data_IF_858156392812
#
_entry.id   IF_858156392812
#
_cell.length_a   1.000
_cell.length_b   1.000
_cell.length_c   1.000
_cell.angle_alpha   90.00
_cell.angle_beta   90.00
_cell.angle_gamma   90.00
#
_symmetry.space_group_name_H-M   'P 1'
#
loop_
_entity.id
_entity.type
_entity.pdbx_description
1 polymer ?
#
# COMPACT_ATOMS: atom_id res chain seq x y z
N UNK A 1 7.74 7.47 -46.88
CA UNK A 1 6.68 7.56 -46.24
C UNK A 1 6.89 7.47 -44.51
N UNK A 2 6.84 8.80 -43.49
CA UNK A 2 7.35 9.16 -42.63
C UNK A 2 6.35 9.02 -41.76
N UNK A 3 6.45 8.64 -40.59
CA UNK A 3 5.65 8.99 -39.05
C UNK A 3 6.67 10.19 -38.70
N UNK A 4 5.91 11.40 -38.14
CA UNK A 4 6.34 12.53 -37.77
C UNK A 4 6.07 12.16 -36.05
N UNK A 5 5.36 12.49 -35.89
CA UNK A 5 4.36 12.19 -34.47
C UNK A 5 3.31 11.50 -34.03
N UNK A 6 3.66 10.73 -33.13
CA UNK A 6 2.04 10.08 -32.74
C UNK A 6 1.63 10.52 -31.73
N UNK A 7 0.43 9.97 -31.26
CA UNK A 7 -0.22 10.89 -29.78
C UNK A 7 -1.39 9.95 -29.40
N UNK A 8 -1.69 9.15 -28.18
CA UNK A 8 -2.96 8.64 -27.78
C UNK A 8 -3.82 9.89 -27.47
N UNK A 9 -5.36 9.68 -27.64
CA UNK A 9 -6.54 10.70 -26.56
C UNK A 9 -7.32 9.94 -26.24
N UNK A 10 -8.00 9.89 -25.11
CA UNK A 10 -8.87 9.13 -24.79
C UNK A 10 -10.64 9.75 -25.32
N UNK A 11 -10.46 10.46 -26.10
CA UNK A 11 -11.66 11.21 -26.25
C UNK A 11 -11.79 11.15 -27.99
N UNK A 12 -12.42 10.96 -29.06
CA UNK A 12 -12.13 11.74 -30.30
C UNK A 12 -12.82 13.05 -31.07
N UNK A 13 -12.59 13.97 -29.64
CA UNK A 13 -12.53 15.25 -30.03
C UNK A 13 -11.18 16.10 -30.83
N UNK A 14 -11.71 16.55 -31.73
CA UNK A 14 -10.22 16.80 -32.76
C UNK A 14 -9.47 17.67 -31.87
N UNK A 15 -9.89 18.73 -30.58
CA UNK A 15 -8.86 19.08 -30.00
C UNK A 15 -9.20 18.52 -28.57
N UNK A 16 -8.42 17.33 -28.09
CA UNK A 16 -8.79 16.39 -26.79
C UNK A 16 -7.32 17.47 -25.76
N UNK A 17 -7.47 17.84 -24.62
CA UNK A 17 -6.65 18.41 -23.29
C UNK A 17 -5.30 17.52 -23.11
N UNK A 18 -6.39 16.20 -23.08
CA UNK A 18 -5.79 15.42 -22.16
C UNK A 18 -5.24 14.34 -23.59
N UNK A 19 -3.45 14.02 -23.55
CA UNK A 19 -3.09 13.32 -24.28
C UNK A 19 -1.79 12.76 -24.46
N UNK A 20 -0.96 11.23 -24.56
CA UNK A 20 -0.01 11.08 -24.40
C UNK A 20 0.89 10.95 -25.69
N UNK A 21 2.08 11.66 -25.60
CA UNK A 21 3.09 11.74 -26.83
C UNK A 21 3.34 10.21 -26.89
N UNK A 22 3.11 9.84 -28.10
CA UNK A 22 3.90 8.10 -28.52
C UNK A 22 5.37 8.04 -29.00
N UNK A 23 5.20 9.18 -30.11
CA UNK A 23 6.38 9.00 -30.98
C UNK A 23 6.54 11.00 -31.28
N UNK A 24 7.98 11.69 -31.44
CA UNK A 24 7.63 12.74 -31.77
C UNK A 24 9.05 12.66 -32.55
N UNK A 25 9.01 13.69 -34.05
CA UNK A 25 10.21 14.29 -34.97
C UNK A 25 10.76 12.54 -35.28
N UNK A 26 9.95 11.60 -35.42
CA UNK A 26 10.21 10.57 -35.97
C UNK A 26 10.54 9.33 -34.92
N UNK A 27 11.15 9.93 -33.78
CA UNK A 27 12.19 8.94 -32.70
C UNK A 27 11.20 8.82 -31.37
N UNK A 28 11.86 8.24 -30.03
CA UNK A 28 11.41 7.74 -29.51
C UNK A 28 11.72 8.80 -28.12
N UNK A 29 10.45 9.53 -27.18
CA UNK A 29 10.62 10.08 -26.82
C UNK A 29 11.46 10.26 -25.59
N UNK A 30 12.50 11.24 -24.90
CA UNK A 30 13.87 11.17 -24.42
C UNK A 30 13.43 12.34 -23.28
N UNK A 31 13.33 11.83 -22.11
CA UNK A 31 13.84 12.30 -20.72
C UNK A 31 12.98 13.24 -20.19
N UNK A 32 11.73 14.12 -21.30
CA UNK A 32 11.14 15.04 -20.85
C UNK A 32 9.08 14.80 -20.78
N UNK A 33 9.03 13.23 -20.83
CA UNK A 33 7.58 12.82 -21.08
C UNK A 33 7.70 11.17 -20.80
N UNK A 34 6.49 10.68 -20.06
CA UNK A 34 6.74 8.91 -19.61
C UNK A 34 6.79 8.02 -20.98
N UNK A 35 8.45 7.57 -21.46
CA UNK A 35 8.44 6.59 -22.12
C UNK A 35 7.32 5.76 -22.56
N UNK A 36 6.96 5.69 -23.50
CA UNK A 36 6.08 4.38 -23.95
C UNK A 36 6.69 3.10 -23.90
N UNK A 37 6.33 2.13 -22.98
CA UNK A 37 6.80 0.78 -22.51
C UNK A 37 6.50 0.07 -23.92
N UNK A 38 7.93 -0.37 -24.67
CA UNK A 38 8.24 -1.42 -25.16
C UNK A 38 8.10 -0.76 -26.97
N UNK A 39 8.15 0.44 -27.09
CA UNK A 39 8.11 1.34 -28.57
C UNK A 39 9.38 0.87 -29.07
N UNK A 40 9.12 0.02 -30.44
CA UNK A 40 10.09 0.00 -31.29
C UNK A 40 9.55 0.62 -32.61
N UNK A 41 10.37 1.43 -33.54
CA UNK A 41 10.43 2.06 -34.78
C UNK A 41 10.91 0.78 -35.70
N UNK A 42 10.21 0.37 -36.19
CA UNK A 42 10.58 -1.08 -37.09
C UNK A 42 10.56 -0.43 -38.48
N UNK A 43 10.01 0.20 -39.00
CA UNK A 43 10.24 0.93 -40.44
C UNK A 43 9.62 2.41 -40.41
N UNK A 44 10.52 3.73 -40.95
CA UNK A 44 10.00 4.74 -41.05
C UNK A 44 10.99 5.81 -41.39
N UNK A 45 10.87 5.84 -42.59
CA UNK A 45 11.13 6.67 -44.13
C UNK A 45 11.81 6.03 -44.74
N UNK A 46 11.93 4.96 -44.73
CA UNK A 46 13.23 4.21 -45.88
C UNK A 46 12.32 3.56 -46.94
N UNK A 47 11.13 3.60 -46.86
CA UNK A 47 10.26 2.69 -47.46
C UNK A 47 8.81 3.47 -48.27
N UNK A 48 7.91 3.16 -48.95
CA UNK A 48 6.43 3.62 -49.00
C UNK A 48 5.85 3.30 -47.48
N UNK A 49 5.99 2.68 -46.86
CA UNK A 49 5.43 2.10 -45.60
C UNK A 49 6.02 2.33 -44.56
N UNK A 50 5.36 2.47 -43.03
CA UNK A 50 5.72 2.82 -41.88
C UNK A 50 5.45 1.99 -40.69
N UNK A 51 5.87 1.70 -40.22
CA UNK A 51 5.67 0.67 -38.97
C UNK A 51 6.74 0.86 -37.68
N UNK A 52 5.56 1.02 -36.37
CA UNK A 52 5.87 1.38 -35.28
C UNK A 52 5.46 0.12 -34.42
N UNK A 53 5.67 -0.76 -33.28
CA UNK A 53 5.02 -1.27 -32.38
C UNK A 53 5.37 -0.50 -31.15
N UNK A 54 4.50 -1.06 -30.18
CA UNK A 54 4.27 -0.32 -28.38
C UNK A 54 3.41 -1.02 -28.11
N UNK A 55 3.29 -1.05 -26.27
CA UNK A 55 2.33 -1.24 -25.36
C UNK A 55 1.11 -0.46 -25.61
N UNK A 56 -0.29 -0.48 -25.53
CA UNK A 56 -1.37 0.53 -25.40
C UNK A 56 -0.71 1.26 -23.92
N UNK A 57 -1.55 2.49 -24.65
CA UNK A 57 -1.89 3.32 -22.96
C UNK A 57 -3.09 3.65 -22.60
N UNK A 58 -3.57 3.82 -21.38
CA UNK A 58 -4.27 3.77 -20.45
C UNK A 58 -4.30 4.81 -19.97
N UNK A 59 -5.82 5.87 -20.11
CA UNK A 59 -6.24 7.37 -19.36
C UNK A 59 -6.79 7.21 -18.07
N UNK A 60 -7.41 6.67 -17.80
CA UNK A 60 -8.37 6.72 -16.70
C UNK A 60 -8.56 6.06 -15.30
N UNK A 61 -8.17 4.47 -16.13
CA UNK A 61 -7.63 3.45 -15.19
C UNK A 61 -9.43 2.53 -15.18
N UNK A 62 -9.47 1.59 -15.60
CA UNK A 62 -10.84 0.90 -15.84
C UNK A 62 -10.25 -0.50 -16.32
N UNK A 63 -11.87 -1.46 -16.73
CA UNK A 63 -11.55 -2.79 -17.19
C UNK A 63 -11.46 -2.78 -18.43
N UNK A 64 -11.89 -2.00 -19.48
CA UNK A 64 -12.23 -1.49 -20.47
C UNK A 64 -11.91 0.06 -21.24
N UNK A 65 -10.92 0.53 -21.87
CA UNK A 65 -11.02 2.16 -21.69
C UNK A 65 -10.72 1.76 -23.46
N UNK A 66 -11.47 2.99 -24.44
CA UNK A 66 -11.27 3.17 -25.84
C UNK A 66 -10.18 4.53 -25.60
N UNK A 67 -9.31 4.26 -26.71
CA UNK A 67 -8.23 5.36 -26.98
C UNK A 67 -8.56 5.64 -28.42
N UNK A 68 -7.76 6.92 -28.80
CA UNK A 68 -7.96 7.29 -30.29
C UNK A 68 -6.34 7.25 -30.63
N UNK A 69 -5.67 7.01 -31.34
CA UNK A 69 -4.63 6.75 -32.09
C UNK A 69 -4.23 7.80 -32.95
N UNK A 70 -3.62 9.17 -32.91
CA UNK A 70 -3.35 10.02 -34.04
C UNK A 70 -1.80 10.33 -34.34
N UNK A 71 -1.95 10.07 -35.79
CA UNK A 71 -0.50 9.93 -36.19
C UNK A 71 -0.39 11.01 -37.18
N UNK A 72 0.98 11.87 -37.45
CA UNK A 72 1.13 13.07 -38.72
C UNK A 72 1.84 11.74 -39.20
N UNK A 73 1.67 12.17 -40.52
CA UNK A 73 2.65 11.48 -41.80
C UNK A 73 2.75 12.59 -42.45
N UNK A 74 4.12 12.20 -42.62
CA UNK A 74 4.72 12.99 -43.88
C UNK A 74 5.02 12.18 -45.35
N UNK A 75 4.82 12.52 -46.54
CA UNK A 75 5.34 12.22 -47.64
C UNK A 75 6.80 12.84 -48.14
N UNK A 76 7.70 12.25 -47.87
CA UNK A 76 9.03 12.41 -48.45
C UNK A 76 9.30 12.37 -49.56
N UNK A 77 9.71 12.91 -50.30
CA UNK A 77 10.43 13.09 -52.18
C UNK A 77 11.41 13.03 -51.71
N UNK A 78 12.47 11.85 -52.06
CA UNK A 78 13.78 11.91 -52.35
C UNK A 78 14.58 12.13 -53.42
N UNK A 79 14.01 12.88 -54.40
CA UNK A 79 14.35 13.43 -55.60
C UNK A 79 14.87 14.90 -54.96
N UNK A 80 14.09 15.38 -53.55
CA UNK A 80 14.24 17.03 -52.93
C UNK A 80 14.92 16.82 -51.77
N UNK A 81 14.67 15.87 -51.32
CA UNK A 81 15.52 15.34 -50.02
C UNK A 81 15.71 13.74 -49.83
N UNK A 82 17.44 13.89 -49.47
CA UNK A 82 17.68 12.62 -49.41
C UNK A 82 17.47 11.82 -48.26
N UNK A 83 17.69 12.65 -46.70
CA UNK A 83 17.60 12.46 -45.51
C UNK A 83 16.26 12.02 -44.96
N UNK A 84 15.03 11.27 -45.78
CA UNK A 84 13.78 10.93 -45.45
C UNK A 84 13.70 9.82 -44.14
N UNK A 85 15.11 9.23 -43.64
CA UNK A 85 15.03 7.93 -42.85
C UNK A 85 15.42 9.00 -41.25
N UNK A 86 14.98 9.45 -40.41
CA UNK A 86 15.62 10.07 -39.43
C UNK A 86 16.40 9.06 -38.17
N UNK A 87 17.48 9.44 -38.10
CA UNK A 87 18.63 8.76 -37.08
C UNK A 87 18.04 9.14 -35.81
N UNK A 88 17.75 8.65 -34.31
CA UNK A 88 17.63 9.14 -33.07
C UNK A 88 18.61 9.03 -32.52
N UNK A 89 19.87 9.10 -33.05
CA UNK A 89 21.14 9.16 -32.19
C UNK A 89 21.17 10.52 -32.01
N UNK A 90 20.97 11.86 -32.73
CA UNK A 90 20.20 13.03 -31.96
C UNK A 90 19.80 12.78 -31.33
N UNK A 91 20.28 13.29 -29.53
CA UNK A 91 19.07 13.38 -28.86
C UNK A 91 17.70 14.42 -29.38
N UNK A 92 16.32 13.66 -29.78
CA UNK A 92 15.26 14.61 -30.10
C UNK A 92 15.11 15.93 -28.65
N UNK A 93 15.74 16.90 -29.33
CA UNK A 93 15.97 17.99 -28.59
C UNK A 93 14.05 18.63 -29.04
N UNK A 94 13.06 18.48 -27.47
CA UNK A 94 11.64 18.99 -27.80
C UNK A 94 11.59 20.41 -28.33
N UNK A 95 12.63 21.17 -28.45
CA UNK A 95 12.46 22.67 -29.11
C UNK A 95 12.99 22.94 -30.40
N UNK A 96 13.40 22.05 -30.80
CA UNK A 96 13.56 21.99 -32.66
C UNK A 96 12.00 22.00 -33.13
N UNK A 97 11.22 22.57 -32.82
CA UNK A 97 9.60 23.18 -33.28
C UNK A 97 10.03 22.24 -34.88
N UNK A 98 9.69 21.55 -35.05
CA UNK A 98 10.46 21.27 -36.65
C UNK A 98 9.66 22.15 -37.56
N UNK A 99 10.62 22.71 -37.94
CA UNK A 99 10.49 24.23 -38.89
C UNK A 99 10.54 23.03 -40.56
N UNK A 100 9.22 23.12 -40.82
CA UNK A 100 8.65 22.09 -42.02
C UNK A 100 8.91 23.05 -43.57
N UNK A 101 10.67 23.74 -43.35
CA UNK A 101 10.44 24.75 -44.51
C UNK A 101 10.70 23.31 -46.09
N UNK A 102 9.59 23.97 -46.80
CA UNK A 102 9.67 23.57 -48.20
C UNK A 102 9.03 22.20 -48.17
N UNK A 103 7.97 21.83 -49.12
CA UNK A 103 7.56 20.58 -49.36
C UNK A 103 7.11 19.54 -48.56
N UNK A 104 6.15 19.91 -47.49
CA UNK A 104 5.66 18.60 -46.58
C UNK A 104 4.27 18.49 -46.88
N UNK A 105 4.04 17.18 -47.04
CA UNK A 105 2.75 16.79 -47.21
C UNK A 105 2.31 16.34 -45.73
N UNK A 106 1.53 17.04 -45.20
CA UNK A 106 1.04 16.23 -43.61
C UNK A 106 0.11 16.22 -43.89
N UNK A 107 0.01 14.96 -43.20
CA UNK A 107 -1.69 14.32 -42.97
C UNK A 107 -1.30 13.82 -41.58
N UNK A 108 -2.77 14.22 -41.09
CA UNK A 108 -3.04 13.46 -39.64
C UNK A 108 -3.82 12.68 -40.06
N UNK A 109 -3.73 10.73 -39.76
CA UNK A 109 -4.25 9.65 -39.69
C UNK A 109 -4.73 9.51 -37.86
N UNK A 110 -6.48 9.45 -38.33
CA UNK A 110 -6.95 8.73 -37.00
C UNK A 110 -7.13 7.63 -37.07
N UNK A 111 -6.97 6.57 -35.98
CA UNK A 111 -7.71 5.79 -36.27
C UNK A 111 -8.76 5.41 -35.77
N UNK A 112 -9.60 3.92 -35.88
CA UNK A 112 -11.13 3.60 -35.25
C UNK A 112 -10.36 3.69 -33.60
N UNK A 113 -11.62 3.90 -32.89
CA UNK A 113 -12.00 3.58 -31.63
C UNK A 113 -10.94 1.97 -31.00
N UNK A 114 -9.81 2.26 -30.86
CA UNK A 114 -9.14 1.26 -29.83
C UNK A 114 -9.63 0.86 -28.50
N UNK A 115 -10.11 -0.65 -28.28
CA UNK A 115 -10.05 -0.73 -26.73
C UNK A 115 -9.46 -1.55 -26.05
N UNK A 116 -9.00 -0.38 -25.27
CA UNK A 116 -7.39 -0.85 -24.78
C UNK A 116 -7.87 -1.59 -23.06
N UNK A 117 -7.82 -2.66 -22.99
CA UNK A 117 -7.83 -3.26 -21.29
C UNK A 117 -6.51 -2.99 -20.58
N UNK A 118 -7.01 -2.31 -19.41
CA UNK A 118 -5.87 -1.91 -18.22
C UNK A 118 -6.07 -3.42 -17.55
N UNK A 119 -4.94 -3.89 -17.64
CA UNK A 119 -4.85 -4.80 -16.78
C UNK A 119 -4.75 -4.82 -15.29
N UNK A 120 -4.38 -3.48 -14.63
CA UNK A 120 -4.75 -3.35 -13.32
C UNK A 120 -6.05 -2.13 -13.42
N UNK A 121 -6.65 -2.14 -13.90
CA UNK A 121 -8.06 -0.94 -13.90
C UNK A 121 -9.12 -1.99 -13.67
N UNK A 122 -10.54 -0.70 -13.54
CA UNK A 122 -11.30 -1.65 -12.93
C UNK A 122 -11.46 -1.90 -11.66
N UNK A 123 -12.95 -2.30 -11.85
CA UNK A 123 -12.51 -3.06 -10.08
C UNK A 123 -12.37 -4.72 -9.58
N UNK A 124 -12.08 -5.28 -10.86
CA UNK A 124 -11.05 -6.31 -10.03
C UNK A 124 -9.83 -6.10 -9.81
N UNK A 125 -8.90 -5.13 -10.77
CA UNK A 125 -7.31 -4.52 -10.04
C UNK A 125 -6.59 -5.47 -10.71
N UNK A 126 -6.61 -6.34 -12.05
CA UNK A 126 -6.09 -7.32 -12.04
C UNK A 126 -5.96 -9.19 -11.37
N UNK A 127 -6.93 -8.98 -10.35
CA UNK A 127 -7.37 -10.12 -9.40
C UNK A 127 -6.59 -9.82 -8.22
N UNK A 128 -6.05 -8.31 -7.67
CA UNK A 128 -4.91 -7.99 -6.77
C UNK A 128 -5.46 -7.76 -5.49
N UNK A 129 -5.12 -8.19 -4.42
CA UNK A 129 -6.39 -7.92 -3.08
C UNK A 129 -5.67 -5.99 -2.68
N UNK A 130 -4.41 -6.02 -2.61
CA UNK A 130 -4.17 -4.29 -2.68
C UNK A 130 -3.96 -3.94 -4.12
N UNK A 131 -2.02 -4.25 -4.06
CA UNK A 131 -1.79 -3.06 -5.50
C UNK A 131 -1.05 -4.20 -6.43
N UNK A 132 -1.28 -3.18 -7.69
CA UNK A 132 -1.47 -3.88 -9.66
C UNK A 132 -0.22 -3.34 -9.55
N UNK A 133 0.72 -4.04 -10.25
CA UNK A 133 1.42 -3.18 -11.18
C UNK A 133 1.40 -4.12 -12.45
N UNK A 134 1.85 -3.64 -13.77
CA UNK A 134 2.57 -4.37 -14.57
C UNK A 134 3.90 -5.10 -14.89
N UNK A 135 3.78 -6.09 -15.53
CA UNK A 135 4.86 -6.75 -15.73
C UNK A 135 5.56 -6.22 -16.92
N UNK A 136 6.80 -6.19 -17.24
CA UNK A 136 7.28 -6.21 -19.09
C UNK A 136 6.81 -6.79 -20.01
N UNK A 137 6.46 -7.84 -19.28
CA UNK A 137 5.19 -9.25 -19.99
C UNK A 137 4.08 -8.79 -20.35
N UNK A 138 3.51 -7.67 -20.06
CA UNK A 138 2.63 -7.24 -19.63
C UNK A 138 1.24 -8.25 -19.61
N UNK A 139 1.64 -8.53 -17.52
CA UNK A 139 0.62 -9.82 -16.90
C UNK A 139 0.74 -8.83 -15.22
N UNK A 140 -0.34 -8.98 -14.69
CA UNK A 140 -0.53 -8.20 -13.54
C UNK A 140 0.48 -8.94 -12.45
N UNK A 141 1.36 -8.24 -11.61
CA UNK A 141 1.75 -8.54 -10.48
C UNK A 141 0.94 -7.64 -9.19
N UNK A 142 0.87 -8.82 -8.45
CA UNK A 142 0.26 -7.85 -7.17
C UNK A 142 1.51 -8.04 -6.08
N UNK A 143 1.17 -6.61 -5.08
CA UNK A 143 2.20 -6.32 -3.89
C UNK A 143 0.92 -6.28 -3.05
N UNK A 144 1.47 -6.37 -1.73
CA UNK A 144 0.50 -6.46 -0.90
C UNK A 144 1.20 -4.86 0.78
N UNK A 145 0.15 -4.30 0.68
CA UNK A 145 0.78 -2.95 1.73
C UNK A 145 1.54 -3.53 2.97
N UNK A 146 2.18 -2.80 4.06
CA UNK A 146 2.91 -3.08 4.97
C UNK A 146 2.20 -4.10 6.19
N UNK A 147 2.87 -4.84 6.80
CA UNK A 147 2.30 -5.97 7.50
C UNK A 147 1.12 -6.96 6.70
N UNK A 148 1.21 -7.47 5.39
CA UNK A 148 0.93 -8.31 5.06
C UNK A 148 1.82 -8.67 3.98
N UNK A 149 1.68 -10.30 3.78
CA UNK A 149 2.31 -10.91 2.95
C UNK A 149 1.57 -11.48 2.07
N UNK A 150 2.44 -11.66 0.14
CA UNK A 150 1.23 -11.99 -0.90
C UNK A 150 1.24 -13.78 -0.96
N UNK A 151 0.28 -14.45 -0.74
CA UNK A 151 -0.78 -15.71 -0.88
C UNK A 151 0.32 -16.48 -1.90
N UNK A 152 0.02 -17.52 -1.76
CA UNK A 152 0.69 -18.95 -2.48
C UNK A 152 -0.22 -18.89 -3.92
N UNK A 153 -1.52 -17.77 -4.14
CA UNK A 153 -2.65 -18.19 -5.13
C UNK A 153 -1.61 -16.18 -5.90
N UNK A 154 -0.33 -15.55 -5.42
CA UNK A 154 -0.07 -14.55 -5.72
C UNK A 154 -0.99 -13.18 -6.18
N UNK A 155 -1.97 -13.37 -5.42
CA UNK A 155 -3.17 -12.75 -5.51
C UNK A 155 -3.29 -12.14 -4.08
N UNK A 156 -4.02 -12.61 -3.40
CA UNK A 156 -4.63 -13.00 -1.90
C UNK A 156 -3.27 -11.53 -1.52
N UNK A 157 -3.45 -11.24 -0.17
CA UNK A 157 -2.98 -10.64 0.86
C UNK A 157 -3.11 -11.24 2.57
N UNK A 158 -2.01 -11.88 2.79
CA UNK A 158 -2.43 -12.70 3.88
C UNK A 158 -1.28 -11.26 5.06
N UNK A 159 -2.30 -11.70 6.26
CA UNK A 159 -1.68 -10.68 7.51
C UNK A 159 -0.01 -11.18 7.95
N UNK A 160 1.05 -11.30 7.44
CA UNK A 160 1.95 -11.80 8.18
C UNK A 160 1.84 -11.86 9.01
N UNK A 161 2.26 -13.14 9.74
CA UNK A 161 2.09 -13.88 11.16
C UNK A 161 3.25 -13.12 11.90
N UNK A 162 2.95 -11.97 12.52
CA UNK A 162 4.08 -11.61 13.30
C UNK A 162 4.39 -12.93 14.38
N UNK A 163 5.19 -13.67 14.01
CA UNK A 163 5.68 -14.11 15.17
C UNK A 163 5.88 -12.83 16.60
N UNK A 164 5.01 -12.16 16.52
CA UNK A 164 5.05 -11.35 17.35
C UNK A 164 4.76 -11.85 18.96
N UNK A 165 5.93 -11.97 19.83
CA UNK A 165 5.74 -12.93 20.87
C UNK A 165 4.48 -11.81 21.89
N UNK A 166 3.55 -11.91 21.17
CA UNK A 166 2.32 -11.93 22.10
C UNK A 166 1.62 -13.03 23.22
N UNK A 167 3.07 -12.83 24.12
CA UNK A 167 2.78 -13.14 25.88
C UNK A 167 1.57 -12.05 25.58
N UNK A 168 0.36 -11.47 26.09
CA UNK A 168 0.13 -10.63 26.45
C UNK A 168 0.98 -10.50 28.05
N UNK A 169 1.77 -9.63 28.34
CA UNK A 169 2.52 -9.19 29.42
C UNK A 169 1.21 -8.22 30.17
N UNK A 170 0.50 -9.04 30.62
CA UNK A 170 -0.56 -7.84 31.13
C UNK A 170 -0.02 -7.00 32.68
N UNK A 171 0.21 -5.90 32.32
CA UNK A 171 1.11 -4.69 33.16
C UNK A 171 1.18 -5.49 34.43
N UNK A 172 2.11 -5.21 35.09
CA UNK A 172 1.80 -6.02 36.37
C UNK A 172 0.62 -5.23 37.94
N UNK A 173 0.23 -3.60 37.35
CA UNK A 173 -0.08 -2.85 38.14
C UNK A 173 -2.04 -3.47 37.76
N UNK A 174 -1.77 -3.96 37.58
CA UNK A 174 -3.47 -4.89 36.70
C UNK A 174 -3.81 -5.94 37.95
N UNK A 175 -2.73 -6.19 38.76
CA UNK A 175 -2.66 -7.16 39.59
C UNK A 175 -2.67 -7.07 41.34
N UNK A 176 -2.23 -5.56 41.19
CA UNK A 176 -2.28 -4.48 42.44
C UNK A 176 -3.87 -4.31 43.16
N UNK A 177 -4.47 -3.88 42.68
CA UNK A 177 -6.23 -4.40 43.37
C UNK A 177 -6.49 -5.26 44.14
N UNK A 178 -6.05 -6.89 42.65
CA UNK A 178 -6.37 -8.02 43.90
C UNK A 178 -5.52 -8.24 44.88
N UNK A 179 -4.04 -8.06 44.74
CA UNK A 179 -3.31 -8.52 45.91
C UNK A 179 -3.79 -7.18 47.30
N UNK A 180 -3.80 -6.44 46.76
CA UNK A 180 -4.46 -5.20 47.98
C UNK A 180 -5.40 -5.97 48.82
N UNK A 181 -6.39 -6.68 47.99
CA UNK A 181 -7.85 -7.19 48.10
C UNK A 181 -7.77 -8.19 48.94
N UNK A 182 -6.90 -9.30 48.54
CA UNK A 182 -5.96 -10.29 49.57
C UNK A 182 -5.62 -10.17 50.65
N UNK A 183 -4.63 -8.97 50.91
CA UNK A 183 -4.20 -8.57 51.81
C UNK A 183 -5.35 -7.93 52.96
N UNK A 184 -6.55 -7.64 52.52
CA UNK A 184 -7.48 -6.30 53.41
C UNK A 184 -8.35 -8.01 54.05
N UNK A 185 -8.14 -9.07 53.38
CA UNK A 185 -9.34 -10.18 53.80
C UNK A 185 -8.59 -10.73 54.88
N UNK A 186 -6.82 -11.09 54.60
CA UNK A 186 -5.99 -11.42 55.69
C UNK A 186 -6.23 -10.95 56.72
N UNK A 187 -6.03 -9.42 56.66
CA UNK A 187 -6.38 -8.51 57.92
C UNK A 187 -7.26 -8.62 58.78
N UNK A 188 -7.97 -8.63 58.02
CA UNK A 188 -10.06 -8.97 58.99
C UNK A 188 -9.68 -9.99 58.95
N UNK A 189 -9.61 -11.12 59.07
CA UNK A 189 -9.49 -12.66 59.35
C UNK A 189 -8.79 -12.79 60.88
N UNK A 190 -7.27 -12.16 60.56
CA UNK A 190 -6.81 -11.54 61.88
C UNK A 190 -7.12 -11.21 62.52
N UNK A 191 -7.97 -9.93 62.38
CA UNK A 191 -8.45 -9.16 63.29
C UNK A 191 -9.84 -9.94 63.82
N UNK A 192 -10.48 -10.77 63.38
CA UNK A 192 -11.29 -11.64 63.70
C UNK A 192 -11.14 -12.96 64.81
N UNK A 193 -10.06 -13.35 64.57
CA UNK A 193 -9.18 -14.58 65.02
C UNK A 193 -8.67 -13.90 66.49
N UNK A 194 -7.87 -12.48 66.58
CA UNK A 194 -7.15 -11.83 67.59
C UNK A 194 -8.93 -11.68 69.25
N UNK A 195 -9.95 -10.86 68.19
CA UNK A 195 -10.70 -10.93 68.61
C UNK A 195 -11.84 -11.55 69.58
N UNK A 196 -11.71 -13.32 68.75
CA UNK A 196 -12.45 -14.37 69.53
C UNK A 196 -11.84 -14.69 70.43
N UNK A 197 -10.17 -14.37 70.09
CA UNK A 197 -9.10 -15.09 70.98
C UNK A 197 -9.09 -14.81 72.45
N UNK A 198 -9.24 -13.04 72.30
CA UNK A 198 -9.66 -11.61 73.43
C UNK A 198 -11.04 -12.72 74.37
N UNK A 199 -11.94 -12.81 73.71
CA UNK A 199 -13.49 -13.30 74.01
C UNK A 199 -12.94 -14.59 74.86
N UNK A 200 -12.47 -16.01 74.20
CA UNK A 200 -12.13 -17.05 74.93
C UNK A 200 -11.08 -16.99 75.92
N UNK A 201 -10.17 -15.54 75.96
CA UNK A 201 -9.49 -15.12 77.38
C UNK A 201 -10.41 -14.59 78.52
N UNK A 202 -11.10 -14.63 78.00
CA UNK A 202 -12.04 -13.32 79.21
C UNK A 202 -13.00 -14.03 79.71
N UNK A 203 -13.54 -15.33 79.17
CA UNK A 203 -13.95 -16.51 79.83
C UNK A 203 -13.45 -17.42 80.78
N UNK A 204 -11.74 -17.66 80.56
CA UNK A 204 -11.38 -18.26 81.84
C UNK A 204 -11.33 -17.40 82.93
N UNK A 205 -10.99 -16.41 83.05
CA UNK A 205 -10.75 -15.50 83.88
C UNK A 205 -11.68 -14.83 85.08
N UNK A 206 -12.78 -15.69 84.66
CA UNK A 206 -14.30 -15.96 85.54
C UNK A 206 -14.65 -16.89 86.80
N UNK A 207 -13.40 -18.03 86.42
CA UNK A 207 -13.90 -19.42 87.71
C UNK A 207 -12.65 -19.61 88.45
N UNK A 208 -11.42 -18.71 88.89
CA UNK A 208 -10.83 -18.63 89.81
C UNK A 208 -10.94 -17.34 91.04
N UNK A 209 -11.73 -17.08 91.81
CA UNK A 209 -11.98 -16.35 92.51
C UNK A 209 -12.94 -16.67 93.50
N UNK A 210 -13.04 -17.76 94.11
CA UNK A 210 -14.08 -18.43 95.29
C UNK A 210 -13.76 -19.89 95.87
N UNK A 211 -12.90 -19.73 96.91
CA UNK A 211 -12.31 -19.97 97.65
C UNK A 211 -11.27 -19.67 98.34
N UNK A 212 -11.13 -18.50 99.58
CA UNK A 212 -11.97 -19.10 100.81
C UNK A 212 -10.90 -17.92 102.01
N UNK A 213 -11.95 -16.99 101.94
CA UNK A 213 -12.01 -15.74 103.64
C UNK A 213 -11.60 -16.89 104.84
N UNK A 214 -10.42 -17.06 105.24
CA UNK A 214 -10.54 -17.41 106.81
C UNK A 214 -9.83 -17.32 107.48
N UNK A 215 -10.85 -15.93 107.83
CA UNK A 215 -10.34 -15.48 109.62
C UNK A 215 -9.28 -16.27 110.39
N UNK A 216 -8.56 -15.40 111.15
CA UNK A 216 -8.73 -15.15 112.48
C UNK A 216 -8.19 -16.36 113.64
N UNK A 217 -8.07 -15.94 114.81
CA UNK A 217 -7.08 -15.47 115.27
C UNK A 217 -6.63 -15.82 116.54
N UNK A 218 -5.38 -15.45 116.89
CA UNK A 218 -5.27 -15.54 118.34
C UNK A 218 -5.38 -16.56 119.49
N UNK A 219 -4.18 -16.29 120.30
CA UNK A 219 -3.66 -16.74 121.88
C UNK A 219 -3.06 -17.80 122.16
N UNK A 220 -1.91 -17.15 123.27
CA UNK A 220 -1.53 -18.08 124.38
C UNK A 220 -0.52 -17.22 125.29
N UNK A 221 -1.54 -16.09 126.03
CA UNK A 221 -1.55 -16.12 127.47
C UNK A 221 -0.30 -15.73 128.54
N UNK A 222 -0.68 -13.84 128.87
CA UNK A 222 -0.30 -13.78 130.05
C UNK A 222 1.26 -13.64 130.14
N UNK A 223 1.71 -12.11 130.66
CA UNK A 223 2.91 -11.04 131.10
C UNK A 223 4.29 -11.15 130.67
#
# INVERSE_FOLDING_TARGET
MQIVRCWATPTNKRYDPTYTNILDNGCPLTSKSPAIPNLKIILNGESDKARIGFSAVSFKGGDIETIFLRCLINLCDKTKNNDCAKSCSDKANPSDGSVLHGDVYLKVLTSSPIAVRDICGGTNKGGCDHYCSVSSDNKPVCTCHQGFELGSDKKSCKIKNRSSPIGRTVPWYYYVPVILGVFLIIIAIVIIYRRRKKESGLYKVADLDKSDAGEGDESRFLS
#
